data_IF_123235365684
#
_entry.id   IF_123235365684
#
_cell.length_a   1.000
_cell.length_b   1.000
_cell.length_c   1.000
_cell.angle_alpha   90.00
_cell.angle_beta   90.00
_cell.angle_gamma   90.00
#
_symmetry.space_group_name_H-M   'P 1'
#
loop_
_entity.id
_entity.type
_entity.pdbx_description
1 polymer ?
#
# COMPACT_ATOMS: atom_id res chain seq x y z
N UNK A 1 28.57 -4.43 -15.71
CA UNK A 1 27.49 -3.53 -14.80
C UNK A 1 27.06 -3.86 -13.34
N UNK A 2 27.91 -2.81 -12.45
CA UNK A 2 27.99 -3.43 -10.80
C UNK A 2 26.47 -4.02 -10.77
N UNK A 3 26.33 -4.78 -10.05
CA UNK A 3 24.97 -5.69 -9.40
C UNK A 3 24.09 -4.10 -8.48
N UNK A 4 24.59 -3.68 -7.71
CA UNK A 4 24.15 -2.48 -7.29
C UNK A 4 23.49 -1.26 -8.31
N UNK A 5 24.41 -0.94 -9.38
CA UNK A 5 23.28 0.09 -9.85
C UNK A 5 22.73 -0.04 -11.05
N UNK A 6 22.26 -1.75 -11.48
CA UNK A 6 21.11 -2.27 -12.15
C UNK A 6 20.15 -2.54 -10.97
N UNK A 7 20.22 -2.70 -9.77
CA UNK A 7 19.16 -2.53 -9.00
C UNK A 7 18.49 -0.81 -8.53
N UNK A 8 19.54 0.09 -8.68
CA UNK A 8 18.82 1.33 -8.45
C UNK A 8 18.41 1.85 -9.41
N UNK A 9 18.76 1.52 -11.07
CA UNK A 9 17.97 2.05 -12.30
C UNK A 9 16.87 1.14 -12.48
N UNK A 10 16.85 -0.18 -11.99
CA UNK A 10 14.94 -0.60 -11.91
C UNK A 10 14.65 0.08 -11.07
N UNK A 11 14.81 0.74 -9.68
CA UNK A 11 14.18 1.08 -8.75
C UNK A 11 13.16 2.75 -9.01
N UNK A 12 14.38 3.38 -10.04
CA UNK A 12 13.89 4.74 -10.63
C UNK A 12 13.05 4.53 -11.61
N UNK A 13 13.32 3.91 -12.29
CA UNK A 13 12.36 3.55 -13.50
C UNK A 13 10.70 2.56 -12.88
N UNK A 14 10.69 1.76 -11.83
CA UNK A 14 9.81 2.37 -11.28
C UNK A 14 8.83 2.99 -10.36
N UNK A 15 9.79 3.92 -9.75
CA UNK A 15 9.41 5.48 -9.60
C UNK A 15 8.70 5.98 -10.78
N UNK A 16 9.30 6.23 -11.66
CA UNK A 16 9.04 7.35 -12.95
C UNK A 16 7.55 6.22 -13.39
N UNK A 17 7.51 5.17 -13.77
CA UNK A 17 6.50 4.50 -13.98
C UNK A 17 4.96 4.55 -13.03
N UNK A 18 5.47 4.61 -11.60
CA UNK A 18 4.60 5.22 -10.83
C UNK A 18 3.80 6.58 -10.38
N UNK A 19 4.85 7.56 -10.21
CA UNK A 19 4.45 8.64 -10.59
C UNK A 19 4.19 9.32 -11.78
N UNK A 20 4.61 8.77 -13.15
CA UNK A 20 3.84 9.13 -14.30
C UNK A 20 2.17 8.87 -14.47
N UNK A 21 2.15 6.98 -13.94
CA UNK A 21 1.00 6.77 -14.03
C UNK A 21 0.14 7.42 -12.88
N UNK A 22 0.24 7.76 -12.09
CA UNK A 22 -0.69 8.83 -11.08
C UNK A 22 -1.09 10.78 -12.04
N UNK A 23 0.04 11.02 -12.08
CA UNK A 23 -0.03 12.33 -12.94
C UNK A 23 -0.87 11.96 -14.23
N UNK A 24 -0.32 10.86 -14.85
CA UNK A 24 -1.98 10.26 -15.80
C UNK A 24 -3.30 10.48 -15.52
N UNK A 25 -3.31 9.85 -14.03
CA UNK A 25 -4.61 9.98 -13.66
C UNK A 25 -5.10 11.03 -12.86
N UNK A 26 -4.56 11.98 -12.82
CA UNK A 26 -4.69 13.60 -12.29
C UNK A 26 -5.13 13.91 -13.90
N UNK A 27 -4.31 13.99 -14.71
CA UNK A 27 -4.67 14.89 -15.89
C UNK A 27 -5.68 14.42 -16.51
N UNK A 28 -6.53 12.86 -16.84
CA UNK A 28 -8.03 12.61 -16.78
C UNK A 28 -8.84 12.71 -15.88
N UNK A 29 -8.44 12.73 -14.44
CA UNK A 29 -9.63 13.88 -13.64
C UNK A 29 -9.68 15.33 -14.21
N UNK A 30 -8.90 16.61 -14.52
CA UNK A 30 -8.92 17.48 -14.68
C UNK A 30 -9.66 17.17 -16.22
N UNK A 31 -10.08 16.91 -16.86
CA UNK A 31 -10.53 16.44 -17.90
C UNK A 31 -12.25 16.09 -17.46
N UNK A 32 -12.62 15.74 -16.96
CA UNK A 32 -13.62 15.39 -16.22
C UNK A 32 -14.30 14.30 -17.03
N UNK A 33 -13.29 13.35 -17.07
CA UNK A 33 -13.93 11.52 -17.57
C UNK A 33 -13.52 10.65 -16.39
N UNK A 34 -14.59 10.44 -15.17
CA UNK A 34 -13.97 10.02 -14.55
C UNK A 34 -14.17 8.42 -15.02
N UNK A 35 -14.79 7.94 -15.92
CA UNK A 35 -15.31 6.48 -16.56
C UNK A 35 -13.53 5.73 -17.29
N UNK A 36 -13.12 7.10 -17.76
CA UNK A 36 -11.85 6.83 -18.65
C UNK A 36 -10.99 6.80 -17.22
N UNK A 37 -10.91 7.41 -16.38
CA UNK A 37 -10.26 6.96 -14.90
C UNK A 37 -10.26 5.71 -14.63
N UNK A 38 -11.12 5.35 -14.73
CA UNK A 38 -11.48 3.84 -13.89
C UNK A 38 -11.01 3.12 -14.22
N UNK A 39 -10.84 3.24 -16.12
CA UNK A 39 -10.63 2.23 -16.79
C UNK A 39 -8.84 2.39 -16.53
N UNK A 40 -8.41 3.56 -16.58
CA UNK A 40 -7.36 3.81 -16.58
C UNK A 40 -6.36 3.25 -15.25
N UNK A 41 -7.21 3.49 -14.56
CA UNK A 41 -6.68 3.10 -12.89
C UNK A 41 -6.78 1.59 -13.31
N UNK A 42 -7.01 0.98 -13.88
CA UNK A 42 -7.39 -0.28 -13.62
C UNK A 42 -6.27 -1.52 -14.70
N UNK A 43 -6.01 -0.36 -15.83
CA UNK A 43 -5.01 -0.69 -16.15
C UNK A 43 -3.38 -0.72 -15.93
N UNK A 44 -3.65 0.61 -15.43
CA UNK A 44 -2.27 1.10 -14.65
C UNK A 44 -2.07 0.07 -13.36
N UNK A 45 -2.92 -0.03 -12.39
CA UNK A 45 -2.96 -1.22 -11.60
C UNK A 45 -2.48 -3.30 -11.73
N UNK A 46 -3.05 -3.51 -13.13
CA UNK A 46 -2.77 -4.31 -13.52
C UNK A 46 -1.12 -4.49 -14.24
N UNK A 47 -1.25 -3.72 -14.79
CA UNK A 47 0.32 -3.24 -15.21
C UNK A 47 1.52 -3.36 -14.27
N UNK A 48 0.79 -2.49 -12.47
CA UNK A 48 2.30 -2.21 -11.82
C UNK A 48 1.60 -3.68 -11.12
N UNK A 49 0.97 -4.48 -10.74
CA UNK A 49 0.93 -6.10 -10.49
C UNK A 49 1.87 -6.63 -10.85
N UNK A 50 1.57 -6.74 -12.60
CA UNK A 50 2.38 -7.61 -12.94
C UNK A 50 4.25 -7.35 -13.63
N UNK A 51 4.30 -6.10 -12.93
CA UNK A 51 5.51 -5.88 -13.01
C UNK A 51 6.46 -6.35 -11.37
N UNK A 52 5.29 -6.30 -10.63
CA UNK A 52 5.57 -6.88 -8.77
C UNK A 52 5.72 -8.33 -9.45
N UNK A 53 4.84 -9.12 -10.25
CA UNK A 53 5.04 -10.22 -10.62
C UNK A 53 6.24 -10.71 -11.16
N UNK A 54 6.54 -10.07 -12.19
CA UNK A 54 8.42 -9.96 -12.70
C UNK A 54 9.32 -10.02 -12.15
N UNK A 55 8.90 -9.03 -11.37
CA UNK A 55 10.16 -8.39 -10.40
C UNK A 55 10.33 -10.01 -9.38
N UNK A 56 9.75 -10.57 -8.68
CA UNK A 56 9.32 -11.70 -7.86
C UNK A 56 10.03 -13.34 -8.68
N UNK A 57 10.01 -13.41 -10.11
CA UNK A 57 10.87 -14.55 -10.41
C UNK A 57 11.86 -14.10 -10.90
N UNK A 58 12.07 -12.97 -11.27
CA UNK A 58 13.87 -12.65 -12.41
C UNK A 58 14.56 -12.87 -10.91
N UNK A 59 14.69 -13.31 -9.77
CA UNK A 59 15.91 -13.36 -8.65
C UNK A 59 15.86 -14.69 -8.17
N UNK A 60 14.65 -15.60 -8.30
CA UNK A 60 14.40 -16.83 -7.17
C UNK A 60 15.02 -17.94 -8.17
N UNK A 61 14.56 -18.17 -9.40
CA UNK A 61 15.09 -19.20 -10.23
C UNK A 61 16.31 -19.50 -10.96
N UNK A 62 17.10 -18.26 -11.56
CA UNK A 62 17.71 -18.45 -12.88
C UNK A 62 18.85 -17.23 -12.76
N UNK A 63 19.75 -17.15 -11.65
CA UNK A 63 21.14 -15.90 -11.62
C UNK A 63 21.59 -16.51 -12.95
N UNK A 64 21.59 -17.71 -13.46
CA UNK A 64 22.36 -18.08 -14.88
C UNK A 64 21.67 -17.77 -16.42
N UNK A 65 20.17 -16.92 -16.30
CA UNK A 65 19.34 -16.36 -17.32
C UNK A 65 20.00 -14.92 -17.52
N UNK A 66 20.50 -14.70 -16.74
CA UNK A 66 21.12 -12.76 -16.69
C UNK A 66 22.14 -13.35 -17.32
N UNK A 67 22.96 -13.66 -17.03
CA UNK A 67 24.62 -14.37 -17.86
C UNK A 67 23.98 -14.71 -19.56
N UNK A 68 23.19 -15.28 -19.69
CA UNK A 68 22.68 -15.61 -21.27
C UNK A 68 22.27 -13.80 -21.76
N UNK A 69 21.52 -13.44 -21.17
CA UNK A 69 21.52 -11.65 -21.56
C UNK A 69 23.01 -10.85 -22.10
N UNK A 70 24.18 -11.43 -21.67
CA UNK A 70 25.30 -10.73 -22.14
C UNK A 70 25.89 -11.00 -22.87
N UNK A 71 25.34 -12.15 -24.16
CA UNK A 71 25.51 -12.25 -25.86
C UNK A 71 24.40 -11.88 -26.50
N UNK A 72 23.49 -10.49 -26.20
CA UNK A 72 23.26 -9.93 -26.54
C UNK A 72 23.29 -8.73 -27.87
N UNK A 73 24.28 -8.49 -28.24
CA UNK A 73 25.03 -7.84 -28.78
C UNK A 73 24.74 -7.59 -30.61
N UNK A 74 23.99 -8.67 -31.26
CA UNK A 74 23.24 -8.86 -32.35
C UNK A 74 22.26 -7.98 -32.68
N UNK A 75 22.23 -6.99 -32.96
CA UNK A 75 20.82 -6.23 -33.46
C UNK A 75 19.66 -6.09 -33.19
N UNK A 76 19.06 -4.71 -33.52
CA UNK A 76 18.07 -4.51 -32.32
C UNK A 76 16.62 -5.00 -32.91
N UNK A 77 16.54 -5.18 -33.98
CA UNK A 77 15.27 -6.50 -33.91
C UNK A 77 15.30 -8.12 -33.67
N UNK A 78 16.88 -8.36 -33.83
CA UNK A 78 17.05 -9.44 -33.20
C UNK A 78 16.63 -9.66 -31.87
N UNK A 79 17.29 -8.39 -30.89
CA UNK A 79 16.74 -8.34 -29.74
C UNK A 79 15.34 -8.03 -28.93
N UNK A 80 14.62 -7.65 -29.58
CA UNK A 80 12.73 -7.49 -29.42
C UNK A 80 12.52 -8.88 -29.63
N UNK A 81 12.72 -9.49 -30.60
CA UNK A 81 12.44 -11.06 -30.28
C UNK A 81 12.80 -11.98 -29.79
N UNK A 82 14.02 -11.95 -29.35
CA UNK A 82 14.57 -12.73 -28.16
C UNK A 82 14.13 -12.29 -26.66
N UNK A 83 13.79 -10.68 -26.72
CA UNK A 83 13.28 -10.78 -25.45
C UNK A 83 12.14 -11.12 -25.18
N UNK A 84 11.03 -10.80 -26.29
CA UNK A 84 9.59 -11.41 -26.00
C UNK A 84 9.40 -12.80 -26.04
N UNK A 85 10.77 -13.65 -26.50
CA UNK A 85 10.43 -15.09 -26.18
C UNK A 85 11.29 -15.16 -24.89
N UNK A 86 12.40 -14.68 -24.39
CA UNK A 86 12.46 -14.65 -22.81
C UNK A 86 11.52 -14.12 -21.36
N UNK A 87 11.24 -12.88 -22.29
CA UNK A 87 9.76 -13.10 -21.28
C UNK A 87 8.60 -13.38 -21.56
N UNK A 88 7.74 -14.24 -22.59
CA UNK A 88 7.31 -15.51 -22.40
C UNK A 88 7.60 -16.60 -22.04
N UNK A 89 9.11 -17.06 -22.26
CA UNK A 89 9.07 -18.44 -21.74
C UNK A 89 9.00 -18.22 -20.22
N UNK A 90 9.31 -17.34 -19.27
CA UNK A 90 9.50 -16.91 -18.09
C UNK A 90 8.33 -16.86 -16.99
N UNK A 91 7.37 -16.02 -18.21
CA UNK A 91 5.91 -15.98 -18.23
C UNK A 91 5.08 -17.33 -17.64
N UNK A 92 5.52 -18.07 -18.91
CA UNK A 92 4.99 -19.64 -19.21
C UNK A 92 5.36 -20.33 -17.64
N UNK A 93 6.37 -20.51 -17.42
CA UNK A 93 7.20 -20.93 -16.13
C UNK A 93 6.93 -20.53 -15.25
N UNK A 94 6.28 -19.59 -15.03
CA UNK A 94 5.39 -18.63 -13.54
C UNK A 94 4.12 -19.19 -13.42
N UNK A 95 3.36 -19.26 -15.07
CA UNK A 95 2.14 -19.68 -14.38
C UNK A 95 1.85 -20.88 -14.11
N UNK A 96 2.88 -21.84 -14.58
CA UNK A 96 3.02 -23.19 -14.49
C UNK A 96 2.98 -23.40 -12.43
N UNK A 97 4.49 -22.23 -11.91
CA UNK A 97 4.41 -22.85 -10.52
C UNK A 97 3.24 -21.97 -9.60
N UNK A 98 2.44 -20.87 -10.24
CA UNK A 98 1.38 -20.49 -9.75
C UNK A 98 0.37 -21.49 -8.99
N UNK A 99 0.42 -22.83 -9.91
CA UNK A 99 -0.13 -23.88 -9.34
C UNK A 99 -0.30 -24.68 -8.43
N UNK A 100 1.20 -24.15 -7.74
CA UNK A 100 2.17 -24.65 -6.63
C UNK A 100 1.66 -23.68 -5.76
N UNK A 101 0.50 -23.95 -4.20
CA UNK A 101 -0.29 -23.35 -3.32
C UNK A 101 1.06 -22.82 -2.80
N UNK A 102 2.24 -22.96 -2.50
CA UNK A 102 3.73 -22.06 -1.41
C UNK A 102 3.83 -20.96 -2.37
N UNK A 103 4.16 -21.15 -3.45
CA UNK A 103 4.34 -19.98 -4.49
C UNK A 103 3.45 -18.61 -4.38
N UNK A 104 2.06 -18.95 -5.11
CA UNK A 104 0.77 -18.23 -5.16
C UNK A 104 1.14 -17.86 -3.25
N UNK A 105 0.83 -18.42 -2.20
CA UNK A 105 0.82 -17.75 -1.19
C UNK A 105 1.95 -16.78 -0.35
N UNK A 106 3.21 -16.96 -1.27
CA UNK A 106 4.48 -16.28 -1.11
C UNK A 106 4.40 -14.96 -1.87
N UNK A 107 4.08 -14.95 -3.04
CA UNK A 107 3.89 -13.81 -3.77
C UNK A 107 2.24 -12.90 -3.60
N UNK A 108 1.23 -13.75 -3.27
CA UNK A 108 0.08 -12.83 -2.86
C UNK A 108 0.68 -11.91 -1.23
N UNK A 109 1.55 -12.53 -0.36
CA UNK A 109 1.88 -11.73 0.77
C UNK A 109 2.58 -10.44 0.48
N UNK A 110 3.96 -10.66 -0.14
CA UNK A 110 4.52 -9.51 -0.90
C UNK A 110 3.95 -8.41 -1.80
N UNK A 111 2.50 -8.93 -2.68
CA UNK A 111 1.92 -8.14 -3.29
C UNK A 111 0.73 -7.37 -2.38
N UNK A 112 0.56 -7.79 -1.24
CA UNK A 112 -0.40 -7.03 -0.06
C UNK A 112 -0.11 -5.35 -0.08
N UNK A 113 1.10 -5.21 0.21
CA UNK A 113 1.41 -3.81 1.18
C UNK A 113 1.71 -3.19 -0.10
N UNK A 114 2.19 -3.45 -1.40
CA UNK A 114 2.12 -2.40 -2.94
C UNK A 114 1.07 -2.43 -3.09
N UNK A 115 -0.40 -3.49 -3.31
CA UNK A 115 -1.16 -3.43 -4.02
C UNK A 115 -2.15 -2.35 -2.97
N UNK A 116 -2.15 -2.52 -1.52
CA UNK A 116 -3.03 -1.39 -1.00
C UNK A 116 -2.14 -0.15 -0.56
N UNK A 117 -1.16 0.32 -0.94
CA UNK A 117 -0.89 1.70 -0.80
C UNK A 117 -0.70 2.42 -2.34
N UNK A 118 -0.65 1.34 -3.68
CA UNK A 118 -1.53 1.63 -4.51
C UNK A 118 -3.06 2.06 -5.03
N UNK A 119 -3.49 0.88 -4.76
CA UNK A 119 -5.44 0.96 -4.63
C UNK A 119 -5.92 2.24 -3.80
N UNK A 120 -5.44 2.46 -2.60
CA UNK A 120 -5.28 3.40 -1.63
C UNK A 120 -5.26 4.78 -2.51
N UNK A 121 -3.84 5.00 -2.75
CA UNK A 121 -3.54 6.11 -3.90
C UNK A 121 -4.32 6.67 -4.76
N UNK A 122 -4.97 5.81 -5.57
CA UNK A 122 -5.51 5.96 -6.64
C UNK A 122 -7.18 6.54 -6.25
N UNK A 123 -7.44 5.91 -4.87
CA UNK A 123 -8.64 5.95 -4.23
C UNK A 123 -8.59 7.28 -3.89
N UNK A 124 -7.60 7.83 -2.85
CA UNK A 124 -7.79 9.00 -2.52
C UNK A 124 -7.21 10.47 -3.71
N UNK A 125 -6.70 9.82 -5.12
CA UNK A 125 -6.65 10.84 -5.77
C UNK A 125 -8.16 10.93 -6.66
N UNK A 126 -8.88 10.12 -6.77
CA UNK A 126 -10.42 10.46 -6.98
C UNK A 126 -11.05 10.82 -7.03
N UNK A 127 -10.91 11.37 -5.60
CA UNK A 127 -11.81 12.40 -4.45
C UNK A 127 -11.39 13.67 -4.70
N UNK A 128 -10.37 13.97 -5.42
CA UNK A 128 -9.33 15.16 -5.79
C UNK A 128 -9.71 16.31 -4.72
N UNK A 129 -8.22 16.65 -3.98
CA UNK A 129 -7.90 17.62 -2.93
C UNK A 129 -8.28 19.21 -3.46
N UNK A 130 -8.58 19.44 -4.78
CA UNK A 130 -8.81 20.32 -5.42
C UNK A 130 -7.51 21.60 -5.10
N UNK A 131 -6.46 21.42 -4.51
CA UNK A 131 -5.30 21.79 -4.12
C UNK A 131 -4.24 20.87 -5.32
N UNK A 132 -3.84 21.51 -6.22
CA UNK A 132 -2.34 20.84 -7.35
C UNK A 132 -1.48 20.71 -6.12
N UNK A 133 -1.27 21.47 -5.82
CA UNK A 133 0.31 21.59 -4.64
C UNK A 133 -0.43 20.09 -3.82
N UNK A 134 -1.20 19.94 -2.76
CA UNK A 134 -1.04 18.92 -1.79
C UNK A 134 -1.32 17.65 -2.89
N UNK A 135 -2.11 17.66 -4.05
CA UNK A 135 -2.05 16.20 -4.95
C UNK A 135 -0.29 15.82 -5.01
N UNK A 136 0.52 17.24 -6.00
CA UNK A 136 2.11 16.10 -6.33
C UNK A 136 2.57 16.19 -5.03
N UNK A 137 2.22 16.86 -3.70
CA UNK A 137 2.78 15.92 -2.52
C UNK A 137 2.25 14.64 -1.98
N UNK A 138 1.01 14.62 -2.26
CA UNK A 138 0.48 13.24 -1.83
C UNK A 138 1.49 11.78 -3.49
N UNK A 139 1.40 12.55 -4.86
CA UNK A 139 2.34 12.26 -5.65
C UNK A 139 3.30 11.68 -5.19
N UNK A 140 4.26 12.18 -4.95
CA UNK A 140 5.66 12.54 -4.06
C UNK A 140 5.72 11.19 -3.41
N UNK A 141 4.49 11.37 -2.06
CA UNK A 141 5.24 10.11 -0.91
C UNK A 141 4.34 9.23 -1.16
N UNK A 142 3.58 8.77 -1.93
CA UNK A 142 2.63 7.51 -2.37
C UNK A 142 4.11 6.89 -3.40
N UNK A 143 4.52 7.69 -4.65
CA UNK A 143 5.79 7.38 -5.27
C UNK A 143 7.01 6.70 -4.35
N UNK A 144 7.19 7.62 -3.25
CA UNK A 144 8.09 7.18 -2.58
C UNK A 144 8.28 6.03 -1.49
N UNK A 145 6.51 6.03 -1.13
CA UNK A 145 6.48 4.80 -0.66
C UNK A 145 6.30 3.35 -1.40
N UNK A 146 6.23 3.53 -2.38
CA UNK A 146 6.15 2.05 -3.49
C UNK A 146 7.73 2.59 -3.90
N UNK A 147 8.52 3.14 -4.14
CA UNK A 147 9.72 3.11 -4.26
C UNK A 147 10.48 2.47 -3.14
N UNK A 148 10.34 2.62 -1.96
CA UNK A 148 10.94 2.29 -0.99
C UNK A 148 10.74 0.77 -1.09
N UNK A 149 9.28 0.74 -0.94
CA UNK A 149 8.50 -0.78 -1.04
C UNK A 149 9.29 -1.97 -2.15
N UNK A 150 9.37 -1.57 -3.44
CA UNK A 150 10.15 -2.11 -4.59
C UNK A 150 11.68 -2.26 -4.23
N UNK A 151 12.18 -1.19 -3.79
CA UNK A 151 13.96 -1.34 -3.30
C UNK A 151 13.76 -2.54 -2.20
N UNK A 152 12.88 -2.48 -1.24
CA UNK A 152 12.74 -3.64 0.15
C UNK A 152 12.72 -4.73 -0.79
N UNK A 153 11.53 -5.46 -1.59
CA UNK A 153 11.24 -6.27 -2.29
C UNK A 153 12.58 -7.09 -2.95
N UNK A 154 13.07 -6.35 -4.24
CA UNK A 154 14.66 -6.57 -5.02
C UNK A 154 15.41 -6.61 -4.10
N UNK A 155 15.57 -6.48 -2.49
CA UNK A 155 16.72 -6.43 -1.51
C UNK A 155 16.24 -7.98 -1.25
N UNK A 156 15.32 -8.39 -0.58
CA UNK A 156 15.11 -9.58 -0.11
C UNK A 156 14.94 -10.41 -1.42
N UNK A 157 14.89 -10.76 -2.28
CA UNK A 157 14.91 -11.33 -3.65
C UNK A 157 16.44 -11.59 -4.11
N UNK A 158 17.15 -10.86 -4.05
CA UNK A 158 18.73 -10.77 -4.53
C UNK A 158 19.53 -11.36 -3.36
N UNK A 159 19.53 -10.99 -2.39
CA UNK A 159 19.92 -11.08 -0.92
C UNK A 159 19.65 -12.50 -0.11
N UNK A 160 18.16 -12.90 -0.25
CA UNK A 160 17.39 -13.58 0.86
C UNK A 160 17.00 -12.46 2.19
N UNK A 161 15.99 -12.89 2.93
CA UNK A 161 15.16 -12.07 4.00
C UNK A 161 16.39 -11.98 5.20
N UNK A 162 17.87 -13.01 5.30
CA UNK A 162 18.16 -13.13 6.68
C UNK A 162 19.40 -11.79 6.08
N UNK A 163 19.93 -11.36 4.81
CA UNK A 163 21.08 -10.26 4.89
C UNK A 163 20.55 -9.03 4.38
N UNK A 164 19.40 -8.46 5.00
CA UNK A 164 18.56 -7.23 4.63
C UNK A 164 19.17 -6.37 5.36
N UNK A 165 19.63 -5.15 4.88
CA UNK A 165 20.32 -4.08 5.92
C UNK A 165 18.96 -3.54 7.09
N UNK A 166 19.51 -3.34 8.70
CA UNK A 166 18.59 -2.76 9.61
C UNK A 166 17.94 -1.42 8.60
N UNK A 167 18.47 -0.18 8.19
CA UNK A 167 18.14 0.68 7.61
C UNK A 167 17.04 0.71 6.91
N UNK A 168 16.88 -0.60 6.05
CA UNK A 168 16.04 -1.21 5.14
C UNK A 168 14.36 -1.60 5.57
N UNK A 169 15.23 -1.98 7.07
CA UNK A 169 13.56 -2.40 8.18
C UNK A 169 12.84 -1.05 8.57
N UNK A 170 13.95 -0.03 9.10
CA UNK A 170 13.41 0.90 9.75
C UNK A 170 13.01 1.94 8.78
N UNK A 171 13.36 2.12 7.49
CA UNK A 171 12.37 3.03 5.82
C UNK A 171 11.25 1.83 6.30
N UNK A 172 10.95 1.02 5.98
CA UNK A 172 10.29 -0.06 5.78
C UNK A 172 8.76 0.25 6.67
N UNK A 173 9.19 0.62 8.23
CA UNK A 173 7.79 0.81 8.91
C UNK A 173 7.66 1.98 8.64
N UNK A 174 8.29 3.29 8.14
CA UNK A 174 7.96 4.10 7.99
C UNK A 174 7.02 4.01 6.59
N UNK A 175 6.52 3.38 5.75
CA UNK A 175 5.82 3.08 4.90
C UNK A 175 4.94 2.60 5.18
N UNK A 176 5.10 1.47 6.22
CA UNK A 176 3.90 1.36 6.24
C UNK A 176 3.22 1.72 7.74
N UNK A 177 3.92 2.74 8.24
CA UNK A 177 2.65 4.10 8.89
C UNK A 177 1.85 5.07 7.68
N UNK A 178 2.94 5.25 6.56
CA UNK A 178 2.41 5.93 5.60
C UNK A 178 1.27 5.16 5.41
N UNK A 179 1.10 4.04 4.63
CA UNK A 179 0.14 3.04 3.98
C UNK A 179 -1.04 2.74 5.02
N UNK A 180 -1.17 2.76 6.61
CA UNK A 180 -1.67 2.39 7.43
C UNK A 180 -2.76 3.60 7.33
N UNK A 181 -2.55 5.14 6.81
CA UNK A 181 -2.78 6.28 7.06
C UNK A 181 -3.90 6.37 5.55
N UNK A 182 -2.98 5.96 4.53
CA UNK A 182 -3.86 6.29 3.00
C UNK A 182 -4.63 5.14 2.81
N UNK A 183 -4.64 4.18 3.82
CA UNK A 183 -5.73 2.71 3.33
C UNK A 183 -7.22 3.23 4.15
N UNK A 184 -6.85 3.97 5.13
CA UNK A 184 -7.83 4.04 6.23
C UNK A 184 -8.78 5.43 5.88
N UNK A 185 -7.68 6.53 5.13
CA UNK A 185 -8.38 7.36 4.49
C UNK A 185 -9.10 7.36 3.31
N UNK A 186 -8.87 6.67 2.60
CA UNK A 186 -9.28 5.88 1.28
C UNK A 186 -10.63 5.07 1.21
N UNK A 187 -10.65 4.19 2.44
CA UNK A 187 -11.45 3.78 2.94
C UNK A 187 -12.83 4.53 3.26
N UNK A 188 -12.42 5.84 3.77
CA UNK A 188 -13.08 6.56 5.00
C UNK A 188 -13.75 7.55 3.65
N UNK A 189 -13.09 8.04 2.82
CA UNK A 189 -13.53 8.58 1.60
C UNK A 189 -14.24 8.20 0.99
N UNK A 190 -13.91 6.86 -0.04
CA UNK A 190 -14.71 5.70 -0.43
C UNK A 190 -16.25 5.94 -0.01
N UNK A 191 -16.27 5.36 1.36
CA UNK A 191 -17.73 5.06 1.91
C UNK A 191 -18.60 5.83 2.16
N UNK A 192 -17.96 7.34 2.49
CA UNK A 192 -18.10 8.97 2.76
C UNK A 192 -19.09 9.38 1.02
N UNK A 193 -18.22 9.24 0.37
CA UNK A 193 -18.57 9.20 -1.15
C UNK A 193 -19.73 8.86 -2.26
N UNK A 194 -19.77 7.49 -1.60
CA UNK A 194 -20.56 6.73 -2.59
C UNK A 194 -21.63 6.20 -1.65
N UNK A 195 -21.72 6.93 -0.46
CA UNK A 195 -22.72 6.82 0.95
C UNK A 195 -23.07 5.36 1.46
N UNK A 196 -22.01 4.51 1.09
CA UNK A 196 -22.22 3.10 1.54
C UNK A 196 -22.37 2.84 3.11
N UNK A 197 -23.11 1.96 3.18
CA UNK A 197 -23.72 1.96 4.86
C UNK A 197 -22.41 1.75 5.75
N UNK A 198 -22.70 1.70 7.22
CA UNK A 198 -21.23 1.57 7.84
C UNK A 198 -20.84 0.38 7.94
N UNK A 199 -21.65 -0.96 7.55
CA UNK A 199 -21.09 -2.25 7.27
C UNK A 199 -19.85 -2.30 6.19
N UNK A 200 -19.62 -1.44 5.20
CA UNK A 200 -18.93 -1.55 4.18
C UNK A 200 -18.13 -1.30 4.95
N UNK A 201 -17.72 -0.19 5.64
CA UNK A 201 -16.56 0.90 6.76
C UNK A 201 -16.10 -0.37 7.14
N UNK A 202 -17.03 -0.49 8.19
CA UNK A 202 -16.55 -1.76 9.24
C UNK A 202 -15.89 -2.73 8.28
N UNK A 203 -16.30 -3.77 7.49
CA UNK A 203 -15.81 -4.79 6.80
C UNK A 203 -14.59 -4.37 6.23
N UNK A 204 -14.14 -2.90 5.89
CA UNK A 204 -12.85 -2.85 4.87
C UNK A 204 -11.98 -2.63 6.09
N UNK A 205 -12.26 -1.73 6.89
CA UNK A 205 -11.68 -1.41 7.94
C UNK A 205 -10.96 -2.78 8.52
N UNK A 206 -11.97 -4.09 8.46
CA UNK A 206 -11.32 -5.38 9.35
C UNK A 206 -10.64 -5.84 8.57
N UNK A 207 -11.11 -5.88 7.18
CA UNK A 207 -9.70 -6.92 5.54
C UNK A 207 -8.41 -5.98 5.61
N UNK A 208 -8.83 -4.75 5.62
CA UNK A 208 -7.12 -3.97 5.75
C UNK A 208 -6.00 -4.31 6.55
N UNK A 209 -6.84 -3.99 8.20
CA UNK A 209 -6.41 -3.97 9.26
C UNK A 209 -5.86 -5.73 9.74
N UNK A 210 -6.53 -6.43 8.92
CA UNK A 210 -6.29 -8.00 9.15
C UNK A 210 -4.97 -8.61 8.09
N UNK A 211 -4.99 -7.95 7.08
CA UNK A 211 -3.96 -8.42 5.69
C UNK A 211 -3.12 -7.39 6.27
N UNK A 212 -2.65 -6.21 7.05
CA UNK A 212 -1.59 -5.24 7.42
C UNK A 212 -0.57 -5.87 7.86
N UNK A 213 -1.34 -6.39 9.47
CA UNK A 213 -0.84 -7.40 10.91
C UNK A 213 -0.78 -8.74 10.10
N UNK A 214 -1.39 -9.48 9.06
CA UNK A 214 -1.45 -10.82 8.93
C UNK A 214 0.42 -10.55 7.53
N UNK A 215 0.50 -9.18 6.94
CA UNK A 215 1.75 -9.32 6.07
C UNK A 215 2.93 -8.85 6.87
N UNK A 216 3.12 -7.94 7.94
CA UNK A 216 3.66 -7.64 8.61
C UNK A 216 4.10 -8.97 9.66
N UNK A 217 3.34 -10.06 10.43
CA UNK A 217 3.48 -11.49 10.88
C UNK A 217 4.40 -12.31 9.69
N UNK A 218 3.58 -12.40 8.88
CA UNK A 218 4.75 -12.64 7.62
C UNK A 218 5.82 -12.80 7.22
N UNK A 219 6.20 -11.12 7.27
CA UNK A 219 7.60 -10.30 7.20
C UNK A 219 8.25 -10.82 8.45
N UNK A 220 8.15 -10.96 9.68
CA UNK A 220 8.83 -11.46 10.82
C UNK A 220 8.56 -12.92 10.87
N UNK A 221 8.31 -14.45 10.08
CA UNK A 221 8.10 -15.45 10.06
C UNK A 221 7.42 -15.90 11.63
N UNK A 222 6.21 -15.19 11.96
CA UNK A 222 5.43 -14.78 13.35
C UNK A 222 4.43 -15.73 13.23
N UNK A 223 4.38 -16.05 12.11
CA UNK A 223 2.72 -16.46 11.42
C UNK A 223 2.26 -18.07 12.58
N UNK A 224 1.89 -17.88 13.36
CA UNK A 224 1.31 -19.12 14.75
C UNK A 224 -0.46 -18.49 14.98
N UNK A 225 -1.17 -19.75 15.17
CA UNK A 225 -2.83 -19.61 15.62
C UNK A 225 -2.75 -18.70 16.63
N UNK A 226 -1.82 -18.82 17.52
CA UNK A 226 -2.10 -17.29 18.93
C UNK A 226 -1.70 -16.22 18.95
N UNK A 227 -1.09 -16.00 17.61
CA UNK A 227 -0.90 -14.48 16.54
C UNK A 227 -1.90 -14.09 15.61
N UNK A 228 -2.41 -14.95 15.39
CA UNK A 228 -3.73 -14.72 14.29
C UNK A 228 -4.69 -14.38 14.69
N UNK A 229 -4.86 -15.13 15.90
CA UNK A 229 -6.14 -14.74 17.17
C UNK A 229 -5.93 -13.45 17.69
N UNK A 230 -4.58 -13.15 17.77
CA UNK A 230 -4.43 -11.92 18.28
C UNK A 230 -4.84 -10.63 17.18
N UNK A 231 -4.12 -10.96 16.13
CA UNK A 231 -4.50 -10.63 14.67
C UNK A 231 -6.28 -10.16 14.38
N UNK A 232 -6.66 -11.06 14.56
CA UNK A 232 -8.12 -10.98 14.66
C UNK A 232 -8.73 -10.54 15.40
N UNK A 233 -8.38 -9.69 16.78
CA UNK A 233 -8.80 -9.33 17.77
C UNK A 233 -8.45 -8.07 17.73
N UNK A 234 -7.28 -7.74 17.07
CA UNK A 234 -6.74 -6.11 16.81
C UNK A 234 -8.11 -5.78 15.57
N UNK A 235 -8.23 -6.58 14.73
CA UNK A 235 -8.93 -5.87 13.52
C UNK A 235 -10.35 -6.05 14.12
N UNK A 236 -10.66 -6.90 14.63
CA UNK A 236 -12.32 -5.92 14.93
C UNK A 236 -12.22 -4.95 16.30
N UNK A 237 -11.35 -4.48 16.92
CA UNK A 237 -11.31 -3.44 17.51
C UNK A 237 -10.57 -2.73 17.00
N UNK A 238 -9.98 -2.61 15.51
CA UNK A 238 -9.97 -1.34 14.75
C UNK A 238 -11.25 -1.21 13.83
N UNK A 239 -12.24 -2.52 13.58
CA UNK A 239 -13.77 -1.99 12.86
C UNK A 239 -14.37 -1.08 14.14
N UNK A 240 -14.63 -1.35 15.09
CA UNK A 240 -15.34 -0.53 16.36
C UNK A 240 -14.89 0.66 16.35
N UNK A 241 -13.54 0.99 16.44
CA UNK A 241 -13.18 2.43 16.01
C UNK A 241 -13.71 3.05 14.69
N UNK A 242 -13.17 2.22 13.67
CA UNK A 242 -13.84 3.10 12.51
C UNK A 242 -15.26 3.23 12.49
N UNK A 243 -16.40 2.74 12.93
CA UNK A 243 -17.52 2.78 12.82
C UNK A 243 -17.83 3.79 13.49
N UNK A 244 -17.22 4.09 15.00
CA UNK A 244 -17.16 5.50 15.93
C UNK A 244 -16.79 6.50 15.27
N UNK A 245 -15.30 6.59 14.27
CA UNK A 245 -15.60 7.57 13.57
C UNK A 245 -16.24 7.65 12.46
N UNK A 246 -17.01 6.83 11.95
CA UNK A 246 -18.12 7.42 10.67
C UNK A 246 -18.79 8.15 11.64
N UNK A 247 -19.68 7.52 12.98
CA UNK A 247 -20.52 8.20 13.70
C UNK A 247 -20.06 9.84 13.88
N UNK A 248 -18.76 9.50 14.58
CA UNK A 248 -18.55 11.33 15.68
C UNK A 248 -18.03 12.20 14.78
N UNK A 249 -16.89 11.49 13.49
CA UNK A 249 -15.86 12.54 13.07
C UNK A 249 -16.74 13.00 11.66
N UNK A 250 -16.41 14.49 11.69
CA UNK A 250 -17.11 15.25 10.81
C UNK A 250 -16.49 15.32 9.30
N UNK A 251 -16.62 16.15 8.42
CA UNK A 251 -15.95 16.16 7.15
C UNK A 251 -14.73 15.93 7.14
N UNK A 252 -13.94 16.28 8.05
CA UNK A 252 -12.47 16.13 8.20
C UNK A 252 -11.82 14.50 7.76
N UNK A 253 -11.57 14.38 6.45
CA UNK A 253 -10.87 12.80 6.42
C UNK A 253 -9.91 12.43 6.61
N UNK A 254 -8.79 13.83 6.28
CA UNK A 254 -7.30 13.38 6.64
C UNK A 254 -7.22 13.08 8.48
N UNK A 255 -8.10 14.13 9.19
CA UNK A 255 -8.03 13.85 10.76
C UNK A 255 -8.52 12.80 10.83
N UNK A 256 -9.48 11.98 10.43
CA UNK A 256 -10.05 10.85 10.69
C UNK A 256 -9.11 9.93 10.55
N UNK A 257 -8.30 9.68 9.24
CA UNK A 257 -7.54 8.68 8.57
C UNK A 257 -6.18 8.57 9.30
N UNK A 258 -5.49 9.87 10.00
CA UNK A 258 -4.25 10.18 10.66
C UNK A 258 -4.37 9.06 12.33
N UNK A 259 -5.86 9.76 12.71
CA UNK A 259 -6.81 9.04 13.98
C UNK A 259 -6.92 7.63 13.83
N UNK A 260 -6.96 6.98 12.84
CA UNK A 260 -7.10 5.54 13.04
C UNK A 260 -5.90 4.66 12.33
N UNK A 261 -4.87 5.81 11.82
CA UNK A 261 -3.57 5.46 11.92
C UNK A 261 -3.12 5.39 13.41
N UNK A 262 -3.26 6.39 14.04
CA UNK A 262 -2.84 6.47 15.23
C UNK A 262 -2.86 5.25 16.31
N UNK A 263 -4.13 4.71 16.57
CA UNK A 263 -5.01 3.62 16.52
C UNK A 263 -4.01 2.16 16.34
N UNK A 264 -4.51 2.37 15.07
CA UNK A 264 -3.22 0.48 14.14
C UNK A 264 -2.33 0.77 15.04
N UNK A 265 -1.43 1.84 14.53
CA UNK A 265 0.07 1.55 15.31
C UNK A 265 0.39 1.30 16.36
N UNK A 266 -0.32 2.34 17.27
CA UNK A 266 -0.25 1.35 18.92
C UNK A 266 -0.43 0.25 19.29
N UNK A 267 -1.72 -0.08 18.50
CA UNK A 267 -2.12 -1.44 18.93
C UNK A 267 -0.87 -2.30 17.57
N UNK A 268 -0.53 -2.00 16.52
CA UNK A 268 0.85 -3.20 16.03
C UNK A 268 2.07 -3.13 16.95
N UNK A 269 2.11 -1.64 17.65
CA UNK A 269 3.81 -1.28 18.38
C UNK A 269 3.30 -2.41 19.62
N UNK A 270 2.62 -2.58 20.32
CA UNK A 270 2.33 -3.00 21.75
C UNK A 270 2.55 -4.92 21.08
N UNK A 271 2.30 -4.81 20.23
CA UNK A 271 1.91 -6.30 19.78
C UNK A 271 3.27 -6.85 19.06
N UNK A 272 3.65 -5.90 18.62
CA UNK A 272 5.16 -6.41 17.84
C UNK A 272 5.96 -6.56 19.39
N UNK A 273 6.44 -5.38 20.12
CA UNK A 273 6.73 -5.81 21.16
C UNK A 273 6.83 -6.89 21.98
N UNK A 274 5.39 -7.30 22.38
CA UNK A 274 4.99 -8.54 22.86
C UNK A 274 5.35 -9.84 22.13
N UNK A 275 5.60 -9.53 20.61
CA UNK A 275 6.12 -10.84 20.12
C UNK A 275 7.80 -10.76 20.43
N UNK A 276 8.50 -9.70 20.00
CA UNK A 276 9.89 -9.74 20.33
C UNK A 276 10.05 -9.94 21.94
N UNK A 277 9.10 -10.42 22.88
CA UNK A 277 9.85 -10.04 24.05
C UNK A 277 10.27 -9.27 24.62
N UNK A 278 9.91 -7.69 24.40
CA UNK A 278 10.67 -6.75 24.87
C UNK A 278 9.73 -5.89 25.12
N UNK A 279 8.39 -5.92 25.58
CA UNK A 279 7.28 -5.21 26.18
C UNK A 279 7.89 -4.90 27.56
N UNK A 280 8.28 -3.63 28.02
CA UNK A 280 8.34 -3.40 29.25
C UNK A 280 7.56 -2.23 29.30
N UNK A 281 6.97 -1.75 30.79
CA UNK A 281 5.98 -1.06 31.25
C UNK A 281 6.57 0.40 30.53
N UNK A 282 7.66 0.85 30.66
CA UNK A 282 8.39 1.69 30.05
C UNK A 282 8.26 2.22 28.54
N UNK A 283 8.25 0.79 27.93
CA UNK A 283 8.24 0.92 26.48
C UNK A 283 6.79 1.02 26.28
N UNK A 284 5.92 0.51 26.71
CA UNK A 284 4.55 0.89 26.65
C UNK A 284 3.87 2.15 26.76
N UNK A 285 4.60 2.76 28.20
CA UNK A 285 3.70 4.12 28.09
C UNK A 285 4.51 5.25 26.99
N UNK A 286 5.87 5.01 26.68
CA UNK A 286 6.07 5.53 25.85
C UNK A 286 5.46 5.69 24.58
N UNK A 287 5.25 4.25 24.40
CA UNK A 287 4.39 4.30 22.62
C UNK A 287 3.06 5.18 23.03
N UNK A 288 2.57 4.63 23.94
CA UNK A 288 1.11 4.98 24.03
C UNK A 288 1.25 6.32 24.47
N UNK A 289 1.93 7.44 24.96
CA UNK A 289 2.44 8.69 25.08
C UNK A 289 2.70 9.43 23.57
N UNK A 290 3.23 8.90 22.47
CA UNK A 290 2.87 9.70 21.51
C UNK A 290 1.66 9.12 20.34
N UNK A 291 1.26 8.04 20.77
CA UNK A 291 -0.13 7.77 20.34
C UNK A 291 -0.96 9.12 20.76
N UNK A 292 -1.43 9.07 22.49
CA UNK A 292 -2.48 9.99 22.68
C UNK A 292 -2.14 11.68 22.61
N UNK A 293 -0.52 11.84 22.15
CA UNK A 293 -0.08 13.22 21.78
C UNK A 293 -0.83 12.97 20.52
N UNK A 294 -0.76 12.33 19.60
CA UNK A 294 -0.99 12.46 18.16
C UNK A 294 -2.57 12.75 18.13
N UNK A 295 -3.19 11.71 19.19
CA UNK A 295 -4.48 11.78 18.97
C UNK A 295 -5.12 13.22 19.50
N UNK A 296 -4.59 13.77 20.45
CA UNK A 296 -4.47 15.44 21.16
C UNK A 296 -4.54 16.36 20.13
N UNK A 297 -3.67 16.24 19.01
CA UNK A 297 -3.08 17.29 17.91
C UNK A 297 -4.28 16.72 16.81
N UNK A 298 -4.36 16.09 16.60
CA UNK A 298 -5.90 15.14 15.60
C UNK A 298 -6.93 16.22 16.17
N UNK A 299 -7.52 16.03 17.66
CA UNK A 299 -8.69 16.61 17.95
C UNK A 299 -8.93 18.45 18.18
N UNK A 300 -7.70 18.21 18.72
CA UNK A 300 -7.80 19.69 18.48
C UNK A 300 -8.13 20.56 17.30
N UNK A 301 -7.27 20.10 16.07
CA UNK A 301 -7.96 20.29 14.49
C UNK A 301 -9.17 19.94 14.06
N UNK A 302 -9.99 19.07 15.10
CA UNK A 302 -10.99 18.55 14.28
C UNK A 302 -12.66 19.05 14.80
N UNK A 303 -13.21 19.73 13.76
CA UNK A 303 -14.40 19.85 14.53
C UNK A 303 -15.43 18.66 14.07
N UNK A 304 -15.89 18.13 15.31
CA UNK A 304 -16.52 17.07 15.95
C UNK A 304 -18.09 17.50 15.39
N UNK A 305 -18.95 17.13 14.83
CA UNK A 305 -20.17 17.66 13.90
C UNK A 305 -20.81 15.71 14.42
N UNK A 306 -21.60 15.25 15.06
CA UNK A 306 -22.27 14.43 15.15
C UNK A 306 -23.25 14.14 13.89
N UNK A 307 -23.02 12.97 12.91
CA UNK A 307 -23.49 13.26 11.73
C UNK A 307 -25.12 12.30 11.90
N UNK A 308 -26.03 13.25 11.26
CA UNK A 308 -26.95 12.03 11.61
C UNK A 308 -26.77 11.25 10.13
N UNK A 309 -26.97 9.62 10.39
CA UNK A 309 -26.93 8.89 9.55
C UNK A 309 -27.22 9.21 7.88
N UNK A 310 -28.32 9.78 7.54
CA UNK A 310 -29.44 9.49 6.46
C UNK A 310 -28.98 10.85 6.17
N UNK A 311 -27.80 11.65 6.15
CA UNK A 311 -27.31 12.74 5.16
C UNK A 311 -26.83 12.47 4.52
N UNK A 312 -27.53 11.56 3.50
CA UNK A 312 -26.52 11.21 2.22
C UNK A 312 -26.93 12.52 1.04
N UNK A 313 -27.46 13.54 1.38
CA UNK A 313 -27.86 15.07 0.79
C UNK A 313 -26.69 15.75 0.01
N UNK A 314 -25.46 15.71 1.15
CA UNK A 314 -24.41 15.78 0.48
C UNK A 314 -23.51 15.60 -0.39
N UNK A 315 -24.42 15.34 -1.55
CA UNK A 315 -23.19 15.19 -3.02
C UNK A 315 -21.90 16.29 -2.26
N UNK A 316 -20.72 15.69 -2.37
CA UNK A 316 -19.34 16.47 -2.51
C UNK A 316 -19.92 17.01 -3.69
N UNK A 317 -19.68 18.66 -3.64
CA UNK A 317 -19.72 19.24 -4.74
C UNK A 317 -18.37 18.76 -5.66
N UNK A 318 -19.30 18.00 -6.64
CA UNK A 318 -18.33 17.40 -7.79
C UNK A 318 -17.59 19.00 -8.44
N UNK A 319 -16.17 19.24 -8.14
CA UNK A 319 -15.79 20.61 -8.79
C UNK A 319 -16.02 21.35 -9.49
N UNK A 320 -17.26 22.36 -9.06
CA UNK A 320 -17.80 23.85 -9.72
C UNK A 320 -18.54 23.08 -11.42
N UNK A 321 -18.75 21.83 -11.65
CA UNK A 321 -20.35 21.68 -12.00
C UNK A 321 -21.58 22.18 -11.91
N UNK A 322 -21.59 23.13 -12.52
CA UNK A 322 -22.92 23.81 -12.05
C UNK A 322 -23.45 23.23 -13.43
N UNK A 323 -24.63 22.41 -13.26
CA UNK A 323 -25.69 22.41 -14.25
C UNK A 323 -26.09 23.79 -14.41
#
# INVERSE_FOLDING_TARGET
MNSKTGKFFGAILNLCIVVGGFEGLIAILNLNQPDVYARTAFYVGLFYIFQIFLLYDLHLKNPGSFKRAKDLHQGMSHWFVKGCKIVSSALWDRCAHLREGKFFRLWLNYLVLPGMIFWASIAILFVNFGFYRIQQIFVLLSGAALFLNYWYLKEIFSRGRERVDRDIFVAMSVVKVYASAIVYGAIIVMVRRYCLDAHYLTLAVFCCTFLLIYQALFQHRLINIQNLAITLAIAIVMSFIGYGVLVFWGYNYFTAAVFMAACYNLLWAVFHYHLDKALTWSAFWEIFAISVIICAMVFSITNFRARILDDCSYSIPMLGLRY
#
